data_IF_106421612471
#
_entry.id   IF_106421612471
#
_cell.length_a   1.000
_cell.length_b   1.000
_cell.length_c   1.000
_cell.angle_alpha   90.00
_cell.angle_beta   90.00
_cell.angle_gamma   90.00
#
_symmetry.space_group_name_H-M   'P 1'
#
loop_
_entity.id
_entity.type
_entity.pdbx_description
1 polymer ?
#
# COMPACT_ATOMS: atom_id res chain seq x y z
N UNK A 1 2.60 -18.92 -7.26
CA UNK A 1 1.26 -17.89 -6.63
C UNK A 1 1.77 -16.65 -7.07
N UNK A 2 1.34 -16.10 -8.26
CA UNK A 2 2.00 -15.14 -9.21
C UNK A 2 0.84 -13.86 -8.37
N UNK A 3 1.88 -12.80 -7.90
CA UNK A 3 0.95 -11.77 -7.48
C UNK A 3 0.57 -11.07 -8.91
N UNK A 4 -0.43 -11.15 -9.08
CA UNK A 4 -1.06 -9.67 -10.37
C UNK A 4 -1.16 -8.50 -9.79
N UNK A 5 -0.10 -7.68 -10.23
CA UNK A 5 -0.16 -6.23 -9.53
C UNK A 5 -0.75 -5.12 -10.53
N UNK A 6 -2.16 -4.82 -9.67
CA UNK A 6 -2.69 -3.86 -10.74
C UNK A 6 -2.58 -2.36 -9.86
N UNK A 7 -2.66 -1.50 -11.06
CA UNK A 7 -2.62 0.04 -10.86
C UNK A 7 -3.85 0.38 -10.40
N UNK A 8 -4.24 1.22 -9.05
CA UNK A 8 -5.59 2.01 -8.52
C UNK A 8 -4.88 3.31 -8.91
N UNK A 9 -5.38 4.30 -9.13
CA UNK A 9 -5.18 5.54 -9.78
C UNK A 9 -5.76 6.05 -8.27
N UNK A 10 -5.31 7.07 -7.40
CA UNK A 10 -5.82 7.73 -6.54
C UNK A 10 -5.18 9.07 -7.09
N UNK A 11 -6.14 10.37 -7.41
CA UNK A 11 -6.03 11.31 -8.00
C UNK A 11 -4.85 10.95 -9.18
N UNK A 12 -3.46 12.05 -8.93
CA UNK A 12 -2.66 11.82 -9.96
C UNK A 12 -1.46 10.88 -9.49
N UNK A 13 -1.70 9.34 -8.44
CA UNK A 13 -1.11 9.24 -8.07
C UNK A 13 -0.87 7.72 -8.65
N UNK A 14 -0.12 6.53 -8.86
CA UNK A 14 -0.46 5.61 -8.81
C UNK A 14 -0.32 4.61 -7.34
N UNK A 15 -1.05 3.75 -7.05
CA UNK A 15 -0.79 3.04 -6.03
C UNK A 15 -0.95 1.46 -6.69
N UNK A 16 0.24 1.30 -6.62
CA UNK A 16 0.09 -0.51 -6.65
C UNK A 16 -0.38 -1.47 -5.78
N UNK A 17 -1.43 -2.45 -5.83
CA UNK A 17 -2.10 -3.49 -5.41
C UNK A 17 -2.14 -5.09 -6.02
N UNK A 18 -2.38 -5.68 -5.33
CA UNK A 18 -2.13 -6.87 -4.92
C UNK A 18 -3.46 -7.37 -4.81
N UNK A 19 -3.82 -8.74 -4.98
CA UNK A 19 -5.05 -9.57 -4.58
C UNK A 19 -4.44 -10.84 -3.87
N UNK A 20 -4.82 -10.59 -2.40
CA UNK A 20 -4.32 -11.92 -1.58
C UNK A 20 -4.92 -12.35 -0.67
N UNK A 21 -5.51 -13.53 -0.26
CA UNK A 21 -6.78 -14.14 0.02
C UNK A 21 -7.90 -13.49 -0.27
N UNK A 22 -7.92 -12.84 -1.66
CA UNK A 22 -9.18 -12.77 -1.47
C UNK A 22 -9.64 -10.91 -0.95
N UNK A 23 -8.24 -10.42 -0.45
CA UNK A 23 -8.56 -9.04 -0.27
C UNK A 23 -7.72 -8.19 -1.23
N UNK A 24 -7.48 -6.53 -1.27
CA UNK A 24 -6.63 -5.81 -1.95
C UNK A 24 -5.71 -5.69 -0.63
N UNK A 25 -4.63 -5.46 -1.16
CA UNK A 25 -3.49 -5.03 -0.38
C UNK A 25 -2.79 -4.27 -1.27
N UNK A 26 -2.04 -2.87 -0.83
CA UNK A 26 -1.76 -2.09 -1.26
C UNK A 26 -0.19 -1.75 -0.73
N UNK A 27 0.38 -1.15 -1.91
CA UNK A 27 2.00 -1.04 -1.41
C UNK A 27 2.20 0.26 -0.35
N UNK A 28 2.53 0.23 0.93
CA UNK A 28 2.57 1.69 2.13
C UNK A 28 3.35 2.29 1.72
N UNK A 29 3.98 1.90 0.19
CA UNK A 29 5.26 3.29 0.02
C UNK A 29 4.55 4.62 -0.98
N UNK A 30 3.49 3.38 -1.63
CA UNK A 30 2.64 4.37 -2.63
C UNK A 30 1.69 5.18 -1.94
N UNK A 31 1.12 4.55 -0.97
CA UNK A 31 0.14 5.13 0.01
C UNK A 31 0.65 6.24 0.00
N UNK A 32 1.76 6.58 1.00
CA UNK A 32 2.29 7.25 1.87
C UNK A 32 2.83 8.48 0.85
N UNK A 33 3.53 8.38 -0.45
CA UNK A 33 3.41 9.60 -1.78
C UNK A 33 2.20 9.94 -1.92
N UNK A 34 0.80 9.36 -1.91
CA UNK A 34 -0.46 9.88 -2.32
C UNK A 34 -1.03 11.15 -1.04
N UNK A 35 -0.30 10.72 0.00
CA UNK A 35 -1.05 11.62 1.21
C UNK A 35 0.33 12.29 1.50
N UNK A 36 1.43 12.32 0.88
CA UNK A 36 2.06 13.78 1.55
C UNK A 36 2.85 13.55 2.41
N UNK A 37 3.34 12.28 3.01
CA UNK A 37 3.90 11.54 4.50
C UNK A 37 5.38 11.19 3.80
N UNK A 38 6.26 12.12 4.37
CA UNK A 38 7.26 12.29 3.70
C UNK A 38 8.34 11.13 4.50
N UNK A 39 7.65 10.87 5.84
CA UNK A 39 8.25 9.57 6.58
C UNK A 39 7.43 8.63 6.73
N UNK A 40 7.77 7.30 5.56
CA UNK A 40 6.84 6.23 5.32
C UNK A 40 6.93 5.37 6.38
N UNK A 41 7.93 5.64 7.43
CA UNK A 41 7.88 4.55 8.48
C UNK A 41 7.17 4.85 9.81
N UNK A 42 7.23 6.24 9.89
CA UNK A 42 5.89 6.61 11.08
C UNK A 42 4.52 6.20 11.03
N UNK A 43 4.51 6.20 9.41
CA UNK A 43 3.35 6.19 9.11
C UNK A 43 2.53 4.82 9.19
N UNK A 44 3.50 3.94 9.18
CA UNK A 44 2.97 2.78 10.10
C UNK A 44 3.84 1.57 10.76
N UNK A 45 4.42 2.83 11.96
CA UNK A 45 4.46 2.52 12.90
C UNK A 45 3.27 2.63 13.83
N UNK A 46 2.03 2.79 13.64
CA UNK A 46 0.80 2.36 14.26
C UNK A 46 -0.16 1.31 13.54
N UNK A 47 0.54 0.81 12.76
CA UNK A 47 -0.13 -0.89 12.07
C UNK A 47 0.07 -1.96 13.12
N UNK A 48 -0.89 -2.70 13.39
CA UNK A 48 -0.13 -3.71 13.95
C UNK A 48 0.15 -4.49 13.43
N UNK A 49 0.73 -5.65 14.29
CA UNK A 49 2.05 -6.58 13.59
C UNK A 49 1.51 -7.29 12.35
N UNK A 50 0.30 -7.99 12.00
CA UNK A 50 -0.68 -8.77 11.56
C UNK A 50 -0.84 -7.68 9.94
N UNK A 51 -0.11 -6.01 9.65
CA UNK A 51 -0.70 -5.41 9.07
C UNK A 51 0.89 -5.21 8.61
N UNK A 52 1.88 -5.66 8.90
CA UNK A 52 3.75 -5.20 8.50
C UNK A 52 4.02 -5.81 7.32
N UNK A 53 3.24 -7.85 7.03
CA UNK A 53 4.02 -8.60 6.36
C UNK A 53 3.14 -8.57 5.13
#
# INVERSE_FOLDING_TARGET
>A
MSADLTPFLFEDHPVRTIQQDGQPWFVAADICRCIGIQNPTMAVANLDEDEES
#
